data_IF_010144400376
#
_entry.id   IF_010144400376
#
_cell.length_a   1.000
_cell.length_b   1.000
_cell.length_c   1.000
_cell.angle_alpha   90.00
_cell.angle_beta   90.00
_cell.angle_gamma   90.00
#
_symmetry.space_group_name_H-M   'P 1'
#
loop_
_entity.id
_entity.type
_entity.pdbx_description
1 polymer ?
#
# COMPACT_ATOMS: atom_id res chain seq x y z
N UNK A 1 -12.53 -5.87 9.25
CA UNK A 1 -11.83 -5.60 8.11
C UNK A 1 -11.21 -6.66 8.18
N UNK A 2 -10.84 -7.36 7.49
CA UNK A 2 -9.93 -8.25 6.88
C UNK A 2 -8.38 -7.88 6.31
N UNK A 3 -7.63 -8.60 6.83
CA UNK A 3 -6.35 -7.68 6.07
C UNK A 3 -5.94 -7.85 4.37
N UNK A 4 -6.72 -8.71 4.09
CA UNK A 4 -6.47 -8.80 2.45
C UNK A 4 -8.01 -8.21 1.86
N UNK A 5 -8.71 -7.67 2.49
CA UNK A 5 -10.14 -7.09 2.55
C UNK A 5 -8.94 -5.55 2.46
N UNK A 6 -8.65 -5.25 3.28
CA UNK A 6 -7.95 -3.87 3.94
C UNK A 6 -6.97 -3.75 2.31
N UNK A 7 -6.26 -4.13 1.80
CA UNK A 7 -5.10 -4.15 0.98
C UNK A 7 -6.03 -4.28 -0.14
N UNK A 8 -6.66 -4.98 -0.67
CA UNK A 8 -7.14 -4.96 -2.15
C UNK A 8 -7.82 -4.00 -2.59
N UNK A 9 -8.92 -3.23 -1.06
CA UNK A 9 -9.29 -2.38 -1.19
C UNK A 9 -8.91 -0.61 -1.24
N UNK A 10 -7.76 -0.91 -0.60
CA UNK A 10 -6.96 0.87 -0.35
C UNK A 10 -6.80 1.43 -1.80
N UNK A 11 -7.06 2.57 -1.58
CA UNK A 11 -6.73 3.58 -2.72
C UNK A 11 -6.14 4.56 -1.98
N UNK A 12 -5.75 5.67 -3.15
CA UNK A 12 -5.22 7.26 -2.22
C UNK A 12 -6.28 8.20 -2.26
N UNK A 13 -7.10 8.61 -1.09
CA UNK A 13 -8.01 9.02 -0.78
C UNK A 13 -7.82 10.63 -0.99
N UNK A 14 -8.85 10.91 -1.76
CA UNK A 14 -8.57 12.84 -2.46
C UNK A 14 -9.44 13.41 -1.69
N UNK A 15 -10.61 13.16 -0.93
CA UNK A 15 -12.02 13.90 -0.52
C UNK A 15 -12.22 12.71 0.91
N UNK A 16 -12.30 13.30 2.24
CA UNK A 16 -12.11 13.24 3.64
C UNK A 16 -13.23 13.70 3.88
N UNK A 17 -13.95 13.23 4.84
CA UNK A 17 -14.56 13.88 5.93
C UNK A 17 -14.10 14.98 7.17
N UNK A 18 -14.78 15.79 7.40
CA UNK A 18 -14.06 17.10 8.39
C UNK A 18 -13.98 16.38 9.37
N UNK A 19 -14.14 15.15 10.39
CA UNK A 19 -14.28 14.71 11.40
C UNK A 19 -12.49 14.45 12.05
N UNK A 20 -12.80 14.83 12.79
CA UNK A 20 -11.06 14.90 13.53
C UNK A 20 -10.90 12.91 13.69
N UNK A 21 -9.77 12.12 13.12
CA UNK A 21 -9.63 11.07 13.85
C UNK A 21 -9.09 11.08 15.20
N UNK A 22 -9.63 9.98 15.88
CA UNK A 22 -9.72 9.90 17.43
C UNK A 22 -8.01 10.19 18.01
N UNK A 23 -7.55 10.35 19.27
CA UNK A 23 -5.87 10.07 19.37
C UNK A 23 -5.96 9.10 19.74
N UNK A 24 -6.44 8.03 20.10
CA UNK A 24 -6.14 6.27 20.62
C UNK A 24 -5.64 5.64 19.14
N UNK A 25 -6.65 5.94 17.87
CA UNK A 25 -6.36 5.98 16.77
C UNK A 25 -5.05 6.14 15.99
N UNK A 26 -5.11 7.57 16.01
CA UNK A 26 -3.79 7.97 15.76
C UNK A 26 -2.60 7.25 16.58
N UNK A 27 -2.49 7.33 17.25
CA UNK A 27 -1.80 6.38 18.48
C UNK A 27 -1.21 5.47 18.27
N UNK A 28 -2.11 3.95 17.76
CA UNK A 28 -2.04 2.66 17.30
C UNK A 28 -1.36 3.07 15.87
N UNK A 29 -2.05 4.02 15.09
CA UNK A 29 -1.02 3.98 13.70
C UNK A 29 0.30 4.15 13.76
N UNK A 30 0.84 5.37 14.22
CA UNK A 30 2.25 5.76 14.87
C UNK A 30 2.99 4.60 15.78
N UNK A 31 2.30 4.00 16.37
CA UNK A 31 3.30 3.04 16.66
C UNK A 31 3.26 1.52 15.90
N UNK A 32 2.16 1.20 15.07
CA UNK A 32 2.56 0.37 13.80
C UNK A 32 3.67 1.15 12.65
N UNK A 33 3.74 2.01 12.49
CA UNK A 33 4.37 2.56 11.41
C UNK A 33 5.64 2.60 11.95
N UNK A 34 5.80 3.11 13.22
CA UNK A 34 7.86 3.11 13.72
C UNK A 34 8.11 1.41 13.88
N UNK A 35 7.29 0.98 13.56
CA UNK A 35 7.85 -1.11 13.50
C UNK A 35 7.83 -1.24 11.92
N UNK A 36 7.61 -0.39 11.21
CA UNK A 36 7.79 -0.75 9.44
C UNK A 36 8.89 -1.00 8.67
N UNK A 37 9.60 -2.11 8.30
CA UNK A 37 11.33 -2.12 8.17
C UNK A 37 11.51 -0.73 6.94
N UNK A 38 12.49 -0.23 7.13
CA UNK A 38 12.96 0.90 6.38
C UNK A 38 14.68 0.51 5.90
N UNK A 39 14.27 0.57 4.23
CA UNK A 39 15.64 0.40 3.15
C UNK A 39 16.13 1.74 3.33
N UNK A 40 17.69 1.58 4.03
CA UNK A 40 18.82 1.92 3.86
C UNK A 40 18.61 3.44 4.49
N UNK A 41 17.50 4.52 4.95
CA UNK A 41 17.06 5.26 5.48
C UNK A 41 17.81 6.75 4.81
N UNK A 42 18.19 6.70 3.75
CA UNK A 42 18.53 7.96 2.63
C UNK A 42 17.40 8.75 2.75
N UNK A 43 16.83 9.39 3.43
CA UNK A 43 15.51 10.30 3.38
C UNK A 43 15.46 11.66 2.55
N UNK A 44 16.23 11.86 1.10
CA UNK A 44 16.57 12.99 0.57
C UNK A 44 15.41 14.21 0.54
N UNK A 45 13.72 13.90 1.69
CA UNK A 45 12.88 15.17 1.54
C UNK A 45 13.67 15.71 3.46
N UNK A 46 14.11 15.56 3.96
CA UNK A 46 14.40 15.90 4.93
C UNK A 46 14.94 17.62 5.01
N UNK A 47 15.86 18.31 3.96
CA UNK A 47 15.90 19.31 3.83
C UNK A 47 15.12 20.24 3.39
N UNK A 48 14.23 19.76 2.74
CA UNK A 48 12.65 20.14 1.89
C UNK A 48 11.88 20.91 3.22
N UNK A 49 11.32 20.24 3.87
CA UNK A 49 10.63 19.55 5.80
C UNK A 49 11.34 20.27 6.85
N UNK A 50 13.15 21.02 6.51
CA UNK A 50 13.43 21.25 7.62
C UNK A 50 13.45 20.63 8.98
N UNK A 51 13.05 19.07 8.38
CA UNK A 51 13.61 18.10 10.07
C UNK A 51 15.26 18.38 10.22
N UNK A 52 15.13 18.35 12.16
CA UNK A 52 16.23 18.77 12.60
C UNK A 52 17.18 17.32 12.66
N UNK A 53 17.77 17.06 11.43
CA UNK A 53 18.68 15.54 11.26
C UNK A 53 19.66 15.46 12.21
N UNK A 54 20.37 16.88 12.42
CA UNK A 54 21.52 17.18 13.59
C UNK A 54 20.88 16.23 14.92
N UNK A 55 19.84 16.38 14.94
CA UNK A 55 19.33 16.88 16.60
C UNK A 55 19.02 14.79 16.58
N UNK A 56 19.37 14.19 15.35
CA UNK A 56 18.67 12.74 15.02
C UNK A 56 17.24 12.28 14.90
N UNK A 57 16.72 13.22 14.54
CA UNK A 57 15.41 13.68 13.76
C UNK A 57 15.19 12.46 12.21
N UNK A 58 14.24 12.00 12.46
CA UNK A 58 14.67 10.89 11.03
C UNK A 58 11.97 10.51 10.51
N UNK A 59 12.50 11.37 9.63
CA UNK A 59 10.85 10.50 9.29
C UNK A 59 10.36 9.15 9.18
N UNK A 60 9.75 8.77 9.66
CA UNK A 60 9.77 6.99 10.05
C UNK A 60 8.45 6.84 9.01
N UNK A 61 7.40 8.03 8.36
CA UNK A 61 6.53 7.38 7.87
C UNK A 61 5.92 9.30 7.37
N UNK A 62 5.00 8.96 6.15
CA UNK A 62 3.87 9.96 5.85
C UNK A 62 2.32 9.35 5.95
N UNK A 63 1.58 9.62 6.21
CA UNK A 63 0.40 8.97 6.68
C UNK A 63 -0.43 9.67 6.40
N UNK A 64 -1.55 9.81 5.32
CA UNK A 64 -2.94 10.36 5.45
C UNK A 64 -3.88 9.79 6.10
N UNK A 65 -4.04 10.82 7.21
CA UNK A 65 -5.56 10.54 8.16
C UNK A 65 -6.94 11.11 8.04
N UNK A 66 -8.20 9.94 8.03
CA UNK A 66 -8.83 10.80 7.71
C UNK A 66 -10.02 9.71 7.15
N UNK A 67 -11.17 10.25 7.56
CA UNK A 67 -12.64 9.28 6.84
C UNK A 67 -13.02 9.33 5.21
N UNK A 68 -12.69 8.20 4.65
CA UNK A 68 -13.50 8.55 3.39
C UNK A 68 -14.62 8.62 3.20
N UNK A 69 -15.29 10.19 2.07
CA UNK A 69 -16.53 10.07 1.81
C UNK A 69 -17.37 9.15 1.35
N UNK A 70 -16.58 8.17 0.89
CA UNK A 70 -17.01 6.80 -0.31
C UNK A 70 -16.76 5.32 0.76
N UNK A 71 -16.97 4.60 -0.04
CA UNK A 71 -17.02 2.73 0.00
C UNK A 71 -16.80 2.51 -1.23
N UNK A 72 -15.64 1.88 -1.54
CA UNK A 72 -15.47 1.46 -2.85
C UNK A 72 -15.09 -0.03 -2.61
N UNK A 73 -15.29 -1.06 -3.62
CA UNK A 73 -14.58 -2.31 -4.19
C UNK A 73 -13.10 -2.37 -4.64
N UNK A 74 -13.12 -3.54 -4.69
CA UNK A 74 -11.56 -3.82 -5.31
C UNK A 74 -11.22 -2.46 -6.70
N UNK A 75 -9.97 -2.39 -6.95
CA UNK A 75 -9.11 -1.27 -7.56
C UNK A 75 -9.73 -1.67 -9.19
N UNK A 76 -10.68 -1.99 -10.02
CA UNK A 76 -11.52 -2.12 -11.46
C UNK A 76 -10.36 -1.70 -12.50
N UNK A 77 -9.48 -0.55 -12.13
CA UNK A 77 -8.67 -0.16 -13.36
C UNK A 77 -7.18 -0.19 -13.02
N UNK A 78 -6.98 -0.86 -12.07
CA UNK A 78 -5.28 -1.32 -11.89
C UNK A 78 -4.83 -2.60 -12.99
N UNK A 79 -3.85 -2.20 -13.61
CA UNK A 79 -2.97 -2.99 -14.22
C UNK A 79 -3.13 -4.34 -13.34
N UNK A 80 -3.55 -5.58 -14.40
CA UNK A 80 -3.07 -7.06 -13.87
C UNK A 80 -1.79 -7.47 -13.40
N UNK A 81 -1.20 -7.71 -12.22
CA UNK A 81 -0.45 -7.80 -11.64
C UNK A 81 0.95 -7.93 -12.80
N UNK A 82 0.72 -9.38 -13.23
CA UNK A 82 1.47 -10.02 -14.17
C UNK A 82 2.24 -8.75 -15.27
N UNK A 83 1.52 -7.36 -15.70
CA UNK A 83 1.28 -6.45 -16.89
C UNK A 83 2.75 -5.35 -15.90
N UNK A 84 2.69 -5.17 -14.50
CA UNK A 84 3.41 -4.48 -13.93
C UNK A 84 4.71 -4.81 -12.98
N UNK A 85 4.57 -6.32 -12.73
CA UNK A 85 5.78 -6.79 -11.77
C UNK A 85 6.77 -7.86 -12.67
N UNK A 86 7.70 -7.78 -12.06
CA UNK A 86 8.84 -8.02 -12.71
C UNK A 86 9.85 -9.44 -11.75
N UNK A 87 10.35 -10.59 -11.99
CA UNK A 87 10.60 -11.66 -11.36
C UNK A 87 12.01 -11.65 -11.62
N UNK A 88 13.13 -11.97 -10.49
CA UNK A 88 14.07 -12.34 -10.56
C UNK A 88 14.78 -10.86 -11.15
N UNK A 89 14.30 -9.98 -11.26
CA UNK A 89 15.17 -8.70 -12.26
C UNK A 89 14.39 -7.86 -13.00
N UNK A 90 14.80 -6.38 -13.35
CA UNK A 90 14.14 -5.63 -14.09
C UNK A 90 13.80 -5.88 -15.45
N UNK A 91 11.72 -5.93 -15.43
CA UNK A 91 11.64 -5.85 -16.91
C UNK A 91 11.69 -7.24 -17.19
N UNK A 92 12.02 -8.31 -16.33
CA UNK A 92 11.42 -9.72 -16.33
C UNK A 92 9.86 -10.30 -16.13
N UNK A 93 9.97 -11.12 -17.03
CA UNK A 93 8.37 -11.78 -16.88
C UNK A 93 8.17 -11.76 -15.72
N UNK A 94 6.97 -11.80 -14.66
CA UNK A 94 6.33 -11.75 -13.69
C UNK A 94 6.59 -13.54 -13.76
N UNK A 95 6.13 -14.27 -14.80
CA UNK A 95 6.29 -15.91 -14.54
C UNK A 95 4.87 -16.56 -14.52
N UNK A 96 3.54 -15.67 -14.11
CA UNK A 96 2.31 -16.24 -13.85
C UNK A 96 1.11 -15.30 -14.59
N UNK A 97 0.48 -15.58 -15.51
CA UNK A 97 -0.52 -14.86 -15.71
C UNK A 97 -1.91 -14.64 -14.57
N UNK A 98 -2.09 -13.53 -14.63
CA UNK A 98 -2.94 -13.06 -13.15
C UNK A 98 -4.08 -12.19 -13.93
N UNK A 99 -5.34 -12.51 -14.91
CA UNK A 99 -6.19 -11.27 -15.48
C UNK A 99 -6.66 -10.74 -14.34
N UNK A 100 -7.27 -11.32 -13.03
CA UNK A 100 -7.84 -11.11 -12.29
C UNK A 100 -7.29 -11.11 -10.52
N UNK A 101 -8.05 -9.72 -9.85
CA UNK A 101 -7.51 -9.98 -8.47
C UNK A 101 -7.77 -11.22 -8.31
N UNK A 102 -6.76 -11.74 -7.52
CA UNK A 102 -7.28 -12.84 -6.23
C UNK A 102 -8.03 -12.97 -4.93
N UNK A 103 -8.34 -11.34 -4.71
CA UNK A 103 -9.19 -11.50 -3.77
C UNK A 103 -10.72 -10.69 -4.05
N UNK A 104 -11.41 -11.48 -3.77
CA UNK A 104 -11.78 -12.35 -2.49
C UNK A 104 -11.55 -13.22 -3.38
N UNK A 105 -11.23 -14.58 -2.21
CA UNK A 105 -10.99 -16.05 -2.76
C UNK A 105 -11.71 -16.83 -4.12
N UNK A 106 -10.94 -16.62 -5.11
CA UNK A 106 -11.50 -17.29 -6.16
C UNK A 106 -11.42 -18.91 -5.64
N UNK A 107 -12.31 -19.64 -6.52
CA UNK A 107 -11.86 -21.27 -7.11
C UNK A 107 -10.67 -21.14 -7.84
N UNK A 108 -9.28 -20.99 -7.20
CA UNK A 108 -8.10 -21.34 -8.64
C UNK A 108 -8.59 -22.70 -9.15
N UNK A 109 -8.78 -23.92 -8.63
CA UNK A 109 -8.57 -24.89 -9.53
C UNK A 109 -9.09 -24.60 -10.86
N UNK A 110 -9.78 -24.07 -11.77
CA UNK A 110 -10.42 -23.90 -12.91
C UNK A 110 -9.88 -23.01 -13.84
N UNK A 111 -9.17 -22.21 -14.16
CA UNK A 111 -8.86 -21.57 -15.51
C UNK A 111 -8.05 -20.19 -15.04
N UNK A 112 -7.12 -20.03 -13.96
CA UNK A 112 -6.33 -18.74 -14.52
C UNK A 112 -5.24 -18.50 -14.28
N UNK A 113 -3.94 -19.22 -13.60
CA UNK A 113 -2.69 -19.23 -13.32
C UNK A 113 -1.79 -19.56 -14.18
N UNK A 114 -1.72 -19.42 -15.43
CA UNK A 114 -0.95 -20.03 -16.42
C UNK A 114 0.44 -19.69 -15.89
N UNK A 115 1.41 -20.88 -16.27
CA UNK A 115 2.55 -20.35 -16.38
C UNK A 115 2.96 -19.87 -17.39
N UNK A 116 3.64 -18.49 -17.35
CA UNK A 116 4.27 -17.27 -18.66
C UNK A 116 4.90 -18.64 -19.63
N UNK A 117 4.75 -18.78 -20.57
CA UNK A 117 5.85 -19.81 -21.43
C UNK A 117 6.99 -18.42 -21.48
#
# INVERSE_FOLDING_TARGET
MDIYEALYTTRMMRRLRPDPVPLDTQARILDAAVRAPNGANTQRWHELLGVPVEEGWTMSAMLALGYPRGKWGVAANRHPVHEVSSRNGWDKPFGVEVPQPLWPPQDVTASGLAAAS
#
